data_IF_643793498027
#
_entry.id   IF_643793498027
#
_cell.length_a   1.000
_cell.length_b   1.000
_cell.length_c   1.000
_cell.angle_alpha   90.00
_cell.angle_beta   90.00
_cell.angle_gamma   90.00
#
_symmetry.space_group_name_H-M   'P 1'
#
loop_
_entity.id
_entity.type
_entity.pdbx_description
1 polymer ?
#
# COMPACT_ATOMS: atom_id res chain seq x y z
N UNK A 1 -6.36 -15.55 4.77
CA UNK A 1 -5.17 -16.44 5.06
C UNK A 1 -3.90 -14.98 5.32
N UNK A 2 -3.93 -14.05 6.24
CA UNK A 2 -2.99 -13.30 6.00
C UNK A 2 -1.84 -13.33 6.40
N UNK A 3 -0.78 -13.77 5.68
CA UNK A 3 0.69 -14.74 5.85
C UNK A 3 1.64 -14.06 6.54
N UNK A 4 2.51 -14.06 7.58
CA UNK A 4 3.39 -13.59 8.93
C UNK A 4 4.45 -13.04 8.25
N UNK A 5 5.02 -11.96 8.78
CA UNK A 5 6.16 -11.10 8.74
C UNK A 5 7.28 -12.42 8.22
N UNK A 6 7.73 -12.71 7.24
CA UNK A 6 9.15 -14.20 7.10
C UNK A 6 9.60 -13.01 5.76
N UNK A 7 10.74 -12.22 5.84
CA UNK A 7 11.63 -12.16 5.26
C UNK A 7 12.02 -13.99 4.63
N UNK A 8 11.49 -14.45 3.21
CA UNK A 8 11.65 -15.62 2.91
C UNK A 8 11.18 -15.67 1.65
N UNK A 9 12.55 -15.92 0.95
CA UNK A 9 12.88 -15.87 -0.42
C UNK A 9 12.97 -14.36 -1.28
N UNK A 10 13.56 -13.19 -0.84
CA UNK A 10 13.66 -12.26 -1.54
C UNK A 10 11.71 -11.45 -2.15
N UNK A 11 10.99 -11.72 -1.09
CA UNK A 11 9.22 -11.32 -1.17
C UNK A 11 9.37 -10.32 0.30
N UNK A 12 10.27 -9.49 0.14
CA UNK A 12 9.91 -8.14 1.04
C UNK A 12 8.85 -7.45 0.57
N UNK A 13 8.18 -6.51 1.55
CA UNK A 13 7.54 -5.13 1.70
C UNK A 13 8.14 -4.10 0.47
N UNK A 14 7.95 -3.67 -0.30
CA UNK A 14 8.45 -2.59 -0.86
C UNK A 14 8.28 -1.08 -0.44
N UNK A 15 6.56 -1.18 -0.58
CA UNK A 15 5.67 0.41 0.17
C UNK A 15 4.59 0.10 1.01
N UNK A 16 4.37 1.57 2.27
CA UNK A 16 3.22 1.22 2.95
C UNK A 16 2.43 2.24 2.32
N UNK A 17 1.53 2.49 1.71
CA UNK A 17 0.37 3.70 1.59
C UNK A 17 0.01 3.65 3.36
N UNK A 18 0.18 5.18 3.66
CA UNK A 18 -0.42 5.73 4.59
C UNK A 18 -1.56 6.45 4.66
N UNK A 19 -2.55 6.12 5.44
CA UNK A 19 -3.92 7.20 5.16
C UNK A 19 -4.04 8.02 6.64
N UNK A 20 -4.41 9.35 6.31
CA UNK A 20 -4.65 9.95 7.70
C UNK A 20 -6.10 11.25 7.81
N UNK A 21 -7.05 11.29 7.82
CA UNK A 21 -7.43 9.99 9.66
C UNK A 21 -7.39 8.76 9.20
N UNK A 22 -7.13 7.42 9.87
CA UNK A 22 -7.34 6.17 9.16
C UNK A 22 -9.35 6.37 8.61
N UNK A 23 -9.21 5.24 7.80
CA UNK A 23 -10.45 5.01 6.89
C UNK A 23 -11.61 4.00 7.78
N UNK A 24 -12.76 4.29 7.46
CA UNK A 24 -13.77 3.25 7.95
C UNK A 24 -13.09 1.89 7.85
N UNK A 25 -13.63 1.30 8.82
CA UNK A 25 -13.42 -0.25 8.26
C UNK A 25 -13.56 -0.90 6.99
N UNK A 26 -15.15 -0.80 6.25
CA UNK A 26 -15.74 -1.22 5.33
C UNK A 26 -14.99 -0.42 3.82
N UNK A 27 -14.33 0.90 3.73
CA UNK A 27 -13.44 1.69 2.81
C UNK A 27 -12.18 0.98 2.60
N UNK A 28 -11.77 0.80 3.64
CA UNK A 28 -10.10 0.01 3.80
C UNK A 28 -10.59 -1.00 3.75
N UNK A 29 -11.41 -2.13 3.81
CA UNK A 29 -12.12 -3.65 3.09
C UNK A 29 -12.09 -3.44 1.45
N UNK A 30 -12.60 -2.46 1.36
CA UNK A 30 -13.08 -2.29 -0.28
C UNK A 30 -11.56 -2.44 -0.66
N UNK A 31 -10.67 -1.34 -0.62
CA UNK A 31 -9.51 -0.88 -0.76
C UNK A 31 -8.17 -2.35 -0.74
N UNK A 32 -8.71 -2.87 0.07
CA UNK A 32 -7.28 -4.27 0.56
C UNK A 32 -7.91 -5.28 -0.47
N UNK A 33 -9.58 -5.64 -0.89
CA UNK A 33 -9.91 -6.36 -1.83
C UNK A 33 -9.26 -6.08 -3.51
N UNK A 34 -9.44 -5.01 -3.50
CA UNK A 34 -9.52 -4.49 -5.02
C UNK A 34 -7.97 -4.51 -5.50
N UNK A 35 -7.01 -4.04 -4.31
CA UNK A 35 -5.51 -4.39 -4.48
C UNK A 35 -5.18 -6.40 -4.44
N UNK A 36 -6.02 -6.73 -3.72
CA UNK A 36 -5.32 -8.20 -3.76
C UNK A 36 -5.93 -8.83 -4.94
N UNK A 37 -6.71 -8.34 -6.03
CA UNK A 37 -6.69 -8.74 -7.06
C UNK A 37 -6.08 -7.92 -7.93
N UNK A 38 -5.04 -7.53 -7.72
CA UNK A 38 -3.71 -7.17 -8.62
C UNK A 38 -2.80 -8.11 -9.00
N UNK A 39 -2.15 -8.08 -10.38
CA UNK A 39 -1.08 -9.68 -10.56
C UNK A 39 0.17 -8.94 -10.29
N UNK A 40 0.54 -7.15 -9.93
CA UNK A 40 1.76 -6.58 -9.83
C UNK A 40 1.72 -6.48 -8.39
N UNK A 41 1.06 -6.65 -7.69
CA UNK A 41 0.84 -6.24 -6.09
C UNK A 41 0.56 -8.14 -5.21
N UNK A 42 1.85 -8.68 -4.71
CA UNK A 42 1.80 -10.07 -4.39
C UNK A 42 1.26 -9.90 -2.54
N UNK A 43 1.17 -9.24 -1.72
CA UNK A 43 1.02 -9.22 0.08
C UNK A 43 0.84 -7.81 0.05
N UNK A 44 -0.08 -7.68 1.44
CA UNK A 44 -0.85 -6.54 1.54
C UNK A 44 -1.44 -7.38 3.32
N UNK A 45 -0.77 -6.02 4.03
CA UNK A 45 -0.60 -5.97 5.19
C UNK A 45 -1.53 -4.63 5.27
N UNK A 46 -2.46 -4.53 6.54
CA UNK A 46 -2.92 -3.95 7.21
C UNK A 46 -2.80 -3.54 8.25
N UNK A 47 -2.80 -2.35 8.93
CA UNK A 47 -2.61 -1.85 10.68
C UNK A 47 -3.33 -0.61 10.53
N UNK A 48 -3.59 -0.57 11.82
CA UNK A 48 -4.16 0.99 12.10
C UNK A 48 -3.11 0.92 13.48
N UNK A 49 -2.76 2.20 13.36
CA UNK A 49 -1.85 2.85 14.46
C UNK A 49 -2.52 3.71 15.23
N UNK A 50 -3.23 3.38 16.28
CA UNK A 50 -3.57 3.55 17.37
C UNK A 50 -3.03 5.39 17.84
N UNK A 51 -1.57 5.26 18.12
CA UNK A 51 -1.32 6.52 18.24
C UNK A 51 -1.18 7.34 17.35
N UNK A 52 -1.40 7.76 16.34
CA UNK A 52 -1.75 8.52 15.40
C UNK A 52 -2.74 8.53 14.53
N UNK A 53 -3.61 7.96 14.44
CA UNK A 53 -4.89 7.74 13.86
C UNK A 53 -4.52 7.52 11.98
N UNK A 54 -3.30 6.67 12.14
CA UNK A 54 -3.49 6.26 10.76
C UNK A 54 -3.44 4.81 10.38
N UNK A 55 -4.22 4.54 9.47
CA UNK A 55 -4.11 3.36 8.48
C UNK A 55 -2.87 3.30 7.62
N UNK A 56 -2.27 2.11 7.93
CA UNK A 56 -0.61 1.48 7.14
C UNK A 56 -1.13 0.77 6.13
N UNK A 57 -1.43 0.53 5.06
CA UNK A 57 -1.24 -0.63 3.94
C UNK A 57 -0.02 -0.81 3.37
N UNK A 58 0.61 -1.90 3.76
CA UNK A 58 1.78 -2.59 3.28
C UNK A 58 1.74 -3.14 2.36
N UNK A 59 2.59 -3.16 1.37
CA UNK A 59 2.45 -4.17 0.35
C UNK A 59 3.83 -4.15 -1.00
N UNK A 60 3.64 -4.90 -1.53
CA UNK A 60 5.09 -5.53 -2.71
C UNK A 60 4.12 -5.04 -4.01
N UNK A 61 5.40 -3.91 -4.52
CA UNK A 61 5.35 -4.14 -6.21
C UNK A 61 7.14 -4.61 -6.95
N UNK A 62 6.78 -5.09 -7.88
CA UNK A 62 7.53 -5.68 -8.89
C UNK A 62 8.38 -4.40 -9.18
N UNK A 63 10.01 -4.15 -9.40
CA UNK A 63 10.71 -3.31 -9.82
C UNK A 63 10.58 -3.39 -11.31
N UNK A 64 9.45 -3.02 -11.97
CA UNK A 64 9.43 -3.21 -13.39
C UNK A 64 8.88 -1.89 -14.16
N UNK A 65 8.77 -1.10 -15.12
CA UNK A 65 8.05 0.05 -15.77
C UNK A 65 6.19 -0.84 -15.45
N UNK A 66 5.89 -1.68 -15.50
CA UNK A 66 4.70 -1.99 -15.26
C UNK A 66 3.90 -2.03 -14.03
N UNK A 67 5.07 -2.23 -12.91
CA UNK A 67 4.98 -2.10 -11.32
C UNK A 67 5.07 -0.44 -11.15
N UNK A 68 6.00 0.37 -11.33
CA UNK A 68 6.01 1.91 -11.95
C UNK A 68 4.74 2.29 -11.90
N UNK A 69 4.07 2.07 -13.50
CA UNK A 69 2.85 1.65 -13.48
C UNK A 69 1.49 1.69 -12.23
N UNK A 70 1.88 0.51 -11.95
CA UNK A 70 1.02 0.17 -10.75
C UNK A 70 1.26 1.31 -9.53
N UNK A 71 1.96 1.70 -9.22
CA UNK A 71 2.35 2.17 -8.21
C UNK A 71 1.64 3.55 -8.26
N UNK A 72 1.72 4.37 -9.77
CA UNK A 72 0.77 5.56 -9.54
C UNK A 72 -0.52 5.24 -9.73
N UNK A 73 -1.00 4.21 -10.13
CA UNK A 73 -2.65 3.65 -10.16
C UNK A 73 -2.94 3.43 -8.61
N UNK A 74 -2.26 2.79 -8.05
CA UNK A 74 -2.50 2.50 -6.53
C UNK A 74 -3.03 3.85 -5.75
N UNK A 75 -2.10 4.88 -5.63
CA UNK A 75 -2.00 5.99 -5.36
C UNK A 75 -3.43 7.41 -5.83
N UNK A 76 -3.48 7.36 -7.64
CA UNK A 76 -4.74 7.56 -7.68
C UNK A 76 -5.79 7.03 -6.99
N UNK A 77 -6.27 5.74 -7.31
CA UNK A 77 -7.44 5.09 -7.02
C UNK A 77 -7.40 5.08 -4.91
N UNK A 78 -6.51 5.00 -4.17
CA UNK A 78 -6.35 5.34 -3.05
C UNK A 78 -6.91 7.04 -2.41
N UNK A 79 -6.28 8.02 -3.44
CA UNK A 79 -6.74 9.25 -3.51
C UNK A 79 -8.11 9.40 -3.88
N UNK A 80 -8.52 8.75 -4.84
CA UNK A 80 -10.10 8.68 -4.73
C UNK A 80 -11.21 7.81 -3.78
N UNK A 81 -10.41 6.68 -3.56
CA UNK A 81 -11.05 6.62 -2.52
C UNK A 81 -11.46 6.81 -1.25
N UNK A 82 -10.03 7.35 -0.66
CA UNK A 82 -10.20 8.63 0.39
C UNK A 82 -9.85 10.47 0.61
N UNK A 83 -11.15 10.56 -0.65
CA UNK A 83 -10.74 11.65 -0.63
C UNK A 83 -11.01 12.55 0.65
N UNK A 84 -11.29 12.74 1.32
CA UNK A 84 -11.19 13.52 2.59
C UNK A 84 -9.84 13.17 3.33
N UNK A 85 -9.29 12.24 3.29
CA UNK A 85 -7.82 12.04 3.91
C UNK A 85 -6.43 12.29 3.31
N UNK A 86 -5.53 12.67 4.06
CA UNK A 86 -4.40 12.85 3.35
C UNK A 86 -3.87 11.16 2.94
N UNK A 87 -3.16 10.70 1.53
CA UNK A 87 -2.96 9.71 1.55
C UNK A 87 -1.10 10.13 0.71
N UNK A 88 -0.20 8.85 1.55
CA UNK A 88 0.83 9.22 1.13
C UNK A 88 1.41 7.82 0.88
N UNK A 89 2.10 7.89 -0.27
CA UNK A 89 3.05 6.52 -0.47
C UNK A 89 4.30 6.58 0.13
N UNK A 90 5.11 5.89 0.93
CA UNK A 90 6.20 5.32 1.18
C UNK A 90 7.27 4.11 1.21
N UNK A 91 8.09 4.79 0.61
CA UNK A 91 9.14 3.12 0.59
C UNK A 91 9.49 2.82 1.34
N UNK A 92 10.01 1.44 1.75
CA UNK A 92 10.24 0.96 3.30
C UNK A 92 11.20 -0.41 3.30
N UNK A 93 11.53 -0.21 1.88
CA UNK A 93 12.94 -0.91 1.19
C UNK A 93 14.00 -0.50 0.41
N UNK A 94 15.03 -0.45 0.60
CA UNK A 94 16.26 0.12 0.16
C UNK A 94 15.81 -0.17 -1.86
N UNK A 95 15.62 1.00 -2.33
CA UNK A 95 15.62 1.05 -4.12
C UNK A 95 14.39 0.77 -4.50
N UNK A 96 13.33 1.11 -3.48
CA UNK A 96 12.10 1.43 -3.58
C UNK A 96 11.84 2.85 -4.19
N UNK A 97 10.46 2.88 -5.16
CA UNK A 97 10.31 4.25 -5.59
C UNK A 97 9.42 5.34 -4.51
N UNK A 98 10.15 6.24 -4.49
CA UNK A 98 9.14 7.31 -3.62
C UNK A 98 8.25 7.77 -4.30
N UNK A 99 7.28 8.89 -3.86
CA UNK A 99 6.11 9.18 -4.66
C UNK A 99 6.25 10.67 -5.65
N UNK A 100 7.61 10.90 -4.87
CA UNK A 100 8.18 11.99 -6.48
C UNK A 100 9.11 11.54 -7.30
N UNK A 101 9.45 10.38 -7.38
CA UNK A 101 9.55 9.67 -8.38
C UNK A 101 8.94 8.67 -9.25
N UNK A 102 7.36 9.43 -8.94
CA UNK A 102 6.55 8.31 -9.93
C UNK A 102 5.90 9.45 -10.17
#
# INVERSE_FOLDING_TARGET
>A
MIYPLIDTKGRCLTHALIVKPAPRFEERKESIFKFSRNPHVWFIRSHIRKANGTAQLYFRVEKSPEGTEMLRKILRDARAAFARTHVELQPIAPGALHEYEL
#
